data_IF_022437045475
#
_entry.id   IF_022437045475
#
_cell.length_a   1.000
_cell.length_b   1.000
_cell.length_c   1.000
_cell.angle_alpha   90.00
_cell.angle_beta   90.00
_cell.angle_gamma   90.00
#
_symmetry.space_group_name_H-M   'P 1'
#
loop_
_entity.id
_entity.type
_entity.pdbx_description
1 polymer ?
#
# COMPACT_ATOMS: atom_id res chain seq x y z
N UNK A 1 39.55 -14.12 -16.91
CA UNK A 1 38.66 -13.08 -16.60
C UNK A 1 38.12 -13.34 -15.68
N UNK A 2 37.98 -12.36 -14.32
CA UNK A 2 36.82 -12.54 -13.63
C UNK A 2 35.42 -12.56 -13.77
N UNK A 3 34.56 -13.47 -13.38
CA UNK A 3 32.99 -13.36 -13.76
C UNK A 3 32.71 -12.22 -12.45
N UNK A 4 32.08 -11.68 -13.49
CA UNK A 4 31.25 -10.25 -12.39
C UNK A 4 30.47 -11.12 -11.21
N UNK A 5 30.77 -10.02 -9.98
CA UNK A 5 29.64 -10.92 -8.84
C UNK A 5 28.59 -11.02 -9.43
N UNK A 6 27.79 -9.64 -10.18
CA UNK A 6 26.69 -10.58 -10.48
C UNK A 6 26.32 -11.79 -10.98
N UNK A 7 26.99 -11.87 -12.39
CA UNK A 7 27.57 -13.28 -12.91
C UNK A 7 27.22 -14.65 -11.46
N UNK A 8 28.37 -14.61 -10.80
CA UNK A 8 28.48 -15.10 -9.83
C UNK A 8 27.28 -15.77 -8.90
N UNK A 9 26.72 -15.34 -9.19
CA UNK A 9 24.93 -15.15 -7.57
C UNK A 9 23.54 -14.94 -8.74
N UNK A 10 23.97 -14.58 -9.58
CA UNK A 10 22.87 -14.70 -10.93
C UNK A 10 22.93 -15.50 -11.69
N UNK A 11 22.35 -16.93 -10.93
CA UNK A 11 22.43 -18.20 -12.04
C UNK A 11 21.40 -18.69 -12.36
N UNK A 12 20.83 -19.32 -13.12
CA UNK A 12 19.67 -20.00 -13.73
C UNK A 12 19.23 -20.76 -12.58
N UNK A 13 19.70 -21.19 -11.42
CA UNK A 13 19.26 -21.99 -10.24
C UNK A 13 19.04 -20.54 -9.14
N UNK A 14 19.14 -19.60 -9.52
CA UNK A 14 19.23 -18.59 -8.29
C UNK A 14 17.96 -17.88 -9.10
N UNK A 15 17.96 -17.48 -10.18
CA UNK A 15 16.50 -17.20 -11.31
C UNK A 15 15.51 -17.91 -11.01
N UNK A 16 15.21 -18.86 -10.91
CA UNK A 16 14.04 -20.07 -10.37
C UNK A 16 13.80 -19.88 -8.84
N UNK A 17 14.69 -19.87 -8.22
CA UNK A 17 14.16 -19.62 -6.86
C UNK A 17 13.90 -18.13 -6.35
N UNK A 18 14.46 -16.88 -6.48
CA UNK A 18 13.65 -16.21 -7.17
C UNK A 18 12.43 -15.81 -7.61
N UNK A 19 11.89 -16.16 -8.70
CA UNK A 19 10.81 -16.31 -9.49
C UNK A 19 10.11 -17.27 -8.69
N UNK A 20 10.33 -18.09 -7.62
CA UNK A 20 9.47 -19.31 -6.72
C UNK A 20 9.15 -18.15 -5.61
N UNK A 21 9.92 -17.35 -5.04
CA UNK A 21 10.06 -16.40 -4.10
C UNK A 21 8.40 -15.78 -4.09
N UNK A 22 8.74 -14.30 -5.63
CA UNK A 22 7.77 -13.64 -5.62
C UNK A 22 6.40 -14.62 -6.07
N UNK A 23 6.08 -15.54 -6.80
CA UNK A 23 4.78 -16.24 -7.18
C UNK A 23 4.57 -16.27 -5.67
N UNK A 24 5.43 -16.56 -4.34
CA UNK A 24 4.66 -17.47 -3.46
C UNK A 24 4.61 -15.62 -2.28
N UNK A 25 4.81 -14.05 -2.89
CA UNK A 25 4.64 -13.45 -2.46
C UNK A 25 5.80 -12.65 -1.54
N UNK A 26 6.63 -13.58 -1.60
CA UNK A 26 7.93 -13.01 -0.62
C UNK A 26 8.13 -11.44 -1.36
N UNK A 27 8.59 -10.73 -0.17
CA UNK A 27 8.99 -9.23 -0.38
C UNK A 27 10.46 -8.89 -1.13
N UNK A 28 10.96 -8.05 -1.09
CA UNK A 28 12.20 -7.91 -1.63
C UNK A 28 13.55 -7.85 -0.61
N UNK A 29 13.32 -7.59 0.38
CA UNK A 29 13.51 -8.03 1.37
C UNK A 29 14.21 -9.85 2.11
N UNK A 30 13.43 -10.76 1.29
CA UNK A 30 13.01 -11.94 1.56
C UNK A 30 14.43 -12.44 0.26
N UNK A 31 13.65 -11.74 -0.97
CA UNK A 31 15.00 -12.21 -2.13
C UNK A 31 15.92 -11.72 -1.84
N UNK A 32 16.76 -10.75 -1.04
CA UNK A 32 18.12 -10.26 -0.84
C UNK A 32 18.04 -11.44 0.28
N UNK A 33 17.50 -11.91 0.68
CA UNK A 33 18.32 -13.08 1.68
C UNK A 33 18.86 -14.17 0.96
N UNK A 34 17.73 -14.41 0.35
CA UNK A 34 17.36 -15.66 -0.42
C UNK A 34 19.17 -15.79 -1.32
N UNK A 35 19.49 -14.41 -2.28
CA UNK A 35 20.49 -13.99 -3.01
C UNK A 35 21.55 -13.81 -2.17
N UNK A 36 21.68 -13.60 -0.80
CA UNK A 36 22.78 -12.80 -0.09
C UNK A 36 23.37 -11.47 -0.88
N UNK A 37 22.36 -10.88 -0.89
CA UNK A 37 23.08 -9.87 -0.81
C UNK A 37 22.42 -8.61 -0.87
N UNK A 38 22.99 -7.60 -0.15
CA UNK A 38 22.36 -6.41 0.34
C UNK A 38 21.00 -5.88 -0.85
N UNK A 39 19.97 -5.24 -0.53
CA UNK A 39 18.87 -4.24 -0.52
C UNK A 39 19.55 -3.17 -1.43
N UNK A 40 20.48 -2.69 -1.53
CA UNK A 40 20.89 -1.73 -1.69
C UNK A 40 21.34 -1.73 -2.59
N UNK A 41 22.31 -2.65 -3.24
CA UNK A 41 22.48 -3.96 -4.16
C UNK A 41 21.79 -4.44 -5.46
N UNK A 42 20.96 -5.05 -5.00
CA UNK A 42 19.64 -5.38 -5.49
C UNK A 42 18.76 -4.16 -6.39
N UNK A 43 18.36 -3.00 -5.82
CA UNK A 43 17.82 -1.92 -6.00
C UNK A 43 18.94 -0.99 -7.41
N UNK A 44 20.03 -1.53 -7.10
CA UNK A 44 21.41 -0.94 -8.11
C UNK A 44 20.76 -2.13 -9.05
N UNK A 45 21.20 -3.09 -9.11
CA UNK A 45 21.17 -4.17 -10.34
C UNK A 45 19.73 -4.01 -11.18
N UNK A 46 18.69 -3.66 -10.20
CA UNK A 46 17.27 -3.18 -10.98
C UNK A 46 16.80 -2.32 -11.44
N UNK A 47 17.52 -1.10 -11.46
CA UNK A 47 17.63 0.35 -11.82
C UNK A 47 18.67 0.29 -12.79
N UNK A 48 19.90 -0.62 -13.03
CA UNK A 48 21.10 -0.29 -14.18
C UNK A 48 20.49 -0.44 -15.69
N UNK A 49 20.77 0.16 -16.64
CA UNK A 49 20.44 0.08 -17.97
C UNK A 49 21.79 -1.01 -18.43
N UNK A 50 22.33 -2.02 -17.81
CA UNK A 50 23.47 -2.42 -17.90
C UNK A 50 22.59 -3.62 -19.05
N UNK A 51 23.01 -4.05 -20.08
CA UNK A 51 22.30 -4.98 -20.73
C UNK A 51 22.97 -6.47 -20.30
N UNK A 52 23.90 -6.52 -19.18
CA UNK A 52 24.19 -7.92 -18.49
C UNK A 52 23.14 -8.46 -17.56
N UNK A 53 22.21 -6.96 -16.95
CA UNK A 53 21.23 -7.58 -15.46
C UNK A 53 20.01 -6.91 -16.22
N UNK A 54 19.59 -7.10 -17.77
CA UNK A 54 18.57 -7.09 -18.37
C UNK A 54 17.70 -8.24 -17.86
N UNK A 55 17.83 -9.60 -18.07
CA UNK A 55 17.27 -10.69 -17.48
C UNK A 55 16.66 -10.38 -16.30
N UNK A 56 17.67 -10.11 -15.06
CA UNK A 56 17.07 -9.31 -13.41
C UNK A 56 16.16 -8.38 -13.44
N UNK A 57 16.21 -7.91 -14.23
CA UNK A 57 15.37 -6.59 -13.90
C UNK A 57 13.74 -6.67 -14.69
N UNK A 58 14.14 -7.97 -15.90
CA UNK A 58 12.95 -8.13 -16.05
C UNK A 58 11.93 -9.57 -15.28
N UNK A 59 12.19 -10.10 -14.46
CA UNK A 59 12.41 -10.95 -13.54
C UNK A 59 12.12 -10.30 -11.70
N UNK A 60 12.59 -9.23 -11.87
CA UNK A 60 12.45 -8.43 -10.65
C UNK A 60 10.94 -7.53 -11.01
N UNK A 61 10.58 -6.93 -12.03
CA UNK A 61 9.43 -6.26 -12.83
C UNK A 61 8.45 -7.71 -12.48
N UNK A 62 8.20 -8.73 -13.20
CA UNK A 62 7.28 -9.50 -13.26
C UNK A 62 7.03 -9.94 -12.01
N UNK A 63 8.16 -9.83 -11.50
CA UNK A 63 7.88 -10.90 -9.83
C UNK A 63 7.45 -9.92 -8.95
N UNK A 64 7.57 -8.70 -9.21
CA UNK A 64 6.81 -7.85 -7.91
C UNK A 64 5.27 -7.61 -8.34
N UNK A 65 4.99 -7.51 -9.46
CA UNK A 65 3.07 -8.36 -10.18
C UNK A 65 2.94 -9.38 -9.14
N UNK A 66 3.67 -10.47 -9.38
CA UNK A 66 3.38 -11.88 -9.54
C UNK A 66 3.25 -11.77 -7.35
N UNK A 67 3.82 -10.97 -6.88
CA UNK A 67 4.01 -10.88 -5.54
C UNK A 67 2.71 -10.48 -5.21
N UNK A 68 2.33 -9.13 -5.86
CA UNK A 68 1.13 -8.52 -5.25
C UNK A 68 -0.29 -9.22 -5.74
N UNK A 69 -0.13 -10.12 -6.64
CA UNK A 69 -1.19 -10.93 -7.33
C UNK A 69 -1.30 -11.68 -6.05
N UNK A 70 -0.28 -12.55 -5.54
CA UNK A 70 -0.57 -13.36 -4.11
C UNK A 70 -1.51 -12.88 -3.61
N UNK A 71 -1.27 -12.11 -3.15
CA UNK A 71 -1.36 -10.71 -1.76
C UNK A 71 -2.86 -10.48 -2.05
N UNK A 72 -2.48 -10.24 -3.34
CA UNK A 72 -4.61 -9.68 -3.34
C UNK A 72 -5.28 -11.10 -3.48
N UNK A 73 -5.42 -12.12 -3.83
CA UNK A 73 -5.55 -13.10 -3.81
C UNK A 73 -5.47 -13.95 -2.61
N UNK A 74 -5.20 -13.63 -1.64
CA UNK A 74 -4.73 -13.93 -0.16
C UNK A 74 -6.32 -13.22 1.12
N UNK A 75 -6.30 -12.17 0.16
CA UNK A 75 -7.42 -11.32 0.92
C UNK A 75 -8.70 -11.97 0.10
N UNK A 76 -8.77 -11.54 -1.18
CA UNK A 76 -10.00 -12.38 -1.62
C UNK A 76 -10.41 -14.08 -1.11
N UNK A 77 -9.48 -14.51 -0.93
CA UNK A 77 -9.77 -15.90 -0.37
C UNK A 77 -10.27 -16.24 0.80
N UNK A 78 -9.95 -14.95 1.69
CA UNK A 78 -9.50 -14.98 3.12
C UNK A 78 -10.95 -14.02 4.12
N UNK A 79 -11.90 -13.72 2.81
CA UNK A 79 -12.54 -12.17 3.08
C UNK A 79 -13.76 -13.00 4.52
N UNK A 80 -14.01 -14.14 4.40
CA UNK A 80 -15.25 -14.64 5.19
C UNK A 80 -14.30 -15.90 6.68
N UNK A 81 -12.88 -15.53 6.26
CA UNK A 81 -12.22 -16.67 7.15
C UNK A 81 -11.69 -15.75 8.75
N UNK A 82 -12.38 -16.25 9.47
CA UNK A 82 -12.36 -16.36 10.80
C UNK A 82 -10.74 -16.45 11.23
N UNK A 83 -10.32 -15.35 12.00
CA UNK A 83 -8.69 -15.38 12.40
C UNK A 83 -8.08 -14.96 10.85
N UNK A 84 -8.27 -14.85 9.58
CA UNK A 84 -7.56 -13.73 8.61
C UNK A 84 -7.83 -11.95 9.37
N UNK A 85 -6.18 -11.81 9.61
CA UNK A 85 -5.90 -10.14 10.10
C UNK A 85 -6.28 -9.52 8.84
N UNK A 86 -7.31 -8.90 8.65
CA UNK A 86 -7.73 -7.76 7.61
C UNK A 86 -7.13 -6.70 7.50
N UNK A 87 -7.08 -6.13 9.48
CA UNK A 87 -6.04 -4.93 9.34
C UNK A 87 -4.85 -5.10 8.94
N UNK A 88 -4.06 -5.92 9.19
CA UNK A 88 -2.27 -6.30 8.78
C UNK A 88 -2.25 -6.39 7.50
N UNK A 89 -3.61 -7.40 6.85
CA UNK A 89 -3.19 -7.65 5.50
C UNK A 89 -3.22 -6.59 4.86
N UNK A 90 -4.45 -5.35 5.29
CA UNK A 90 -4.56 -3.82 4.04
C UNK A 90 -3.06 -2.79 4.53
N UNK A 91 -2.82 -3.29 5.70
CA UNK A 91 -1.64 -2.76 5.95
C UNK A 91 -0.16 -2.80 4.97
N UNK A 92 -0.40 -4.22 4.86
CA UNK A 92 0.81 -5.11 4.15
C UNK A 92 0.77 -4.26 2.66
N UNK A 93 -0.14 -4.30 2.17
CA UNK A 93 -0.99 -3.71 0.88
C UNK A 93 -0.38 -2.63 0.60
N UNK A 94 -0.52 -1.58 1.53
CA UNK A 94 -0.09 -0.19 1.54
C UNK A 94 0.92 0.19 1.18
N UNK A 95 1.65 -0.78 2.43
CA UNK A 95 3.51 -0.40 2.60
C UNK A 95 4.12 -0.91 1.41
N UNK A 96 4.01 -2.31 0.50
CA UNK A 96 4.61 -3.27 -0.45
C UNK A 96 4.36 -2.80 -1.32
N UNK A 97 2.66 -2.26 -2.08
CA UNK A 97 2.43 -2.11 -3.15
C UNK A 97 1.42 -1.20 -3.45
N UNK A 98 1.77 0.19 -2.37
CA UNK A 98 0.85 1.55 -2.59
C UNK A 98 -0.35 1.50 -2.70
N UNK A 99 -1.14 0.68 -2.27
CA UNK A 99 -2.67 0.60 -2.04
C UNK A 99 -3.17 1.28 -0.95
N UNK A 100 -3.55 2.59 -1.51
CA UNK A 100 -4.09 3.97 -0.68
C UNK A 100 -5.42 3.37 -0.10
N UNK A 101 -5.60 3.36 1.21
CA UNK A 101 -6.57 3.54 1.87
C UNK A 101 -7.33 4.26 1.96
N UNK A 102 -8.34 5.10 1.33
CA UNK A 102 -9.52 6.02 1.42
C UNK A 102 -9.27 6.72 3.18
N UNK A 103 -9.17 5.70 3.83
CA UNK A 103 -8.98 6.09 5.26
C UNK A 103 -8.10 7.21 5.95
N UNK A 104 -6.65 6.74 5.21
CA UNK A 104 -5.40 7.15 5.48
C UNK A 104 -4.87 8.47 4.39
N UNK A 105 -6.17 8.90 3.64
CA UNK A 105 -6.02 10.15 3.19
C UNK A 105 -5.92 11.32 4.37
N UNK A 106 -5.06 11.17 5.36
CA UNK A 106 -4.21 12.82 5.66
C UNK A 106 -4.83 13.34 4.81
N UNK A 107 -5.76 14.35 4.25
CA UNK A 107 -5.78 15.18 3.41
C UNK A 107 -4.00 16.29 3.95
N UNK A 108 -3.48 16.06 2.86
CA UNK A 108 -2.46 16.90 2.23
C UNK A 108 -2.79 18.00 2.63
N UNK A 109 -3.07 18.68 3.33
CA UNK A 109 -3.20 20.31 3.59
C UNK A 109 -2.81 21.30 2.75
N UNK A 110 -2.33 21.10 1.94
CA UNK A 110 -1.47 21.82 1.09
C UNK A 110 -1.64 23.13 1.85
N UNK A 111 -0.95 23.94 2.49
CA UNK A 111 -0.37 25.25 2.91
C UNK A 111 -0.57 25.91 1.76
N UNK A 112 -1.61 26.26 1.16
CA UNK A 112 -1.68 27.26 0.04
C UNK A 112 -2.00 28.76 0.47
N UNK A 113 -0.68 28.90 1.07
CA UNK A 113 -0.32 30.78 1.23
C UNK A 113 -1.43 31.13 0.37
N UNK A 114 -2.56 31.61 0.85
CA UNK A 114 -3.68 32.59 0.87
C UNK A 114 -2.99 34.09 1.25
N UNK A 115 -2.14 33.85 0.52
CA UNK A 115 -2.02 36.17 0.02
C UNK A 115 -3.51 36.31 -0.29
N UNK A 116 -4.03 36.81 0.73
CA UNK A 116 -5.76 37.52 1.10
C UNK A 116 -6.84 37.12 1.84
N UNK A 117 -6.94 37.43 2.47
CA UNK A 117 -8.11 38.07 3.78
C UNK A 117 -8.36 36.59 3.94
N UNK A 118 -8.60 35.90 4.58
CA UNK A 118 -9.29 35.11 5.25
C UNK A 118 -10.61 35.32 6.05
N UNK A 119 -11.49 35.22 4.73
CA UNK A 119 -13.08 34.77 5.07
C UNK A 119 -13.23 33.62 5.85
N UNK A 120 -13.30 33.82 7.64
CA UNK A 120 -13.50 32.99 8.12
C UNK A 120 -14.85 32.27 7.86
N UNK A 121 -14.75 31.04 7.60
CA UNK A 121 -15.86 29.97 7.38
C UNK A 121 -16.62 30.10 8.68
N UNK A 122 -17.89 30.07 9.01
CA UNK A 122 -18.73 30.07 9.82
C UNK A 122 -18.22 28.97 10.17
N UNK A 123 -17.65 28.67 11.69
CA UNK A 123 -17.76 27.51 12.40
C UNK A 123 -19.34 27.17 12.15
N UNK A 124 -19.70 25.79 11.90
CA UNK A 124 -20.93 24.99 11.76
C UNK A 124 -21.06 24.68 13.39
N UNK A 125 -22.27 26.01 13.61
CA UNK A 125 -22.21 25.88 15.07
C UNK A 125 -23.15 24.60 15.13
N UNK A 126 -22.57 23.48 15.89
CA UNK A 126 -23.28 22.36 16.04
C UNK A 126 -24.40 22.25 17.33
N UNK A 127 -24.06 22.95 17.86
CA UNK A 127 -25.12 23.59 19.07
C UNK A 127 -26.84 23.64 18.51
N UNK A 128 -26.51 24.60 17.86
CA UNK A 128 -28.06 25.42 16.85
C UNK A 128 -28.28 24.31 16.03
N UNK A 129 -27.40 23.55 15.40
CA UNK A 129 -28.67 22.31 14.64
C UNK A 129 -28.84 21.10 15.79
N UNK A 130 -27.80 20.71 17.08
CA UNK A 130 -28.93 20.35 18.06
C UNK A 130 -29.96 20.74 18.40
N UNK A 131 -30.26 22.09 18.22
CA UNK A 131 -31.10 22.13 19.40
C UNK A 131 -32.70 22.82 18.18
N UNK A 132 -31.75 22.74 17.05
CA UNK A 132 -33.10 23.14 16.00
C UNK A 132 -33.58 21.35 16.33
N UNK A 133 -33.06 20.77 16.12
CA UNK A 133 -33.44 19.15 15.79
C UNK A 133 -34.31 18.82 17.43
N UNK A 134 -33.59 19.16 18.38
CA UNK A 134 -34.65 18.82 19.75
C UNK A 134 -35.86 19.90 19.99
N UNK A 135 -36.46 20.78 19.23
CA UNK A 135 -37.32 21.55 18.95
C UNK A 135 -38.32 20.86 17.87
N UNK A 136 -37.87 20.19 16.97
CA UNK A 136 -38.53 19.55 15.97
C UNK A 136 -39.29 18.23 16.66
N UNK A 137 -38.20 17.47 17.41
CA UNK A 137 -38.60 16.41 17.76
C UNK A 137 -39.94 16.29 19.15
N UNK A 138 -39.95 18.30 20.12
CA UNK A 138 -40.52 18.65 20.92
C UNK A 138 -42.26 18.62 20.23
N UNK A 139 -41.84 19.36 18.98
CA UNK A 139 -43.12 19.98 18.25
C UNK A 139 -44.09 18.49 17.64
N UNK A 140 -43.34 17.88 17.10
CA UNK A 140 -44.19 16.39 16.69
C UNK A 140 -44.79 15.52 17.75
N UNK A 141 -44.13 15.82 19.09
CA UNK A 141 -44.70 15.23 20.20
C UNK A 141 -46.02 15.52 20.91
N UNK A 142 -46.44 16.46 20.85
CA UNK A 142 -47.34 17.85 21.39
C UNK A 142 -48.89 17.45 20.07
N UNK A 143 -48.47 17.04 18.78
CA UNK A 143 -49.20 17.06 17.64
C UNK A 143 -49.59 15.50 17.89
N UNK A 144 -49.07 14.88 18.59
CA UNK A 144 -49.76 13.22 19.23
C UNK A 144 -50.37 13.33 19.98
N UNK A 145 -50.66 14.37 20.86
CA UNK A 145 -51.43 14.09 22.16
C UNK A 145 -53.25 14.76 22.38
N UNK A 146 -53.10 15.23 20.94
CA UNK A 146 -54.61 15.68 20.83
C UNK A 146 -55.22 15.21 19.81
#
# INVERSE_FOLDING_TARGET
MANSKFKQIWTLQKKRSVQTLFMNGASIAEVCFDMGIAQSTFRRWANTTDKEKSDFREVVSLGKEASEAWWTRQGRENLDTRGFNHGLWLINMANRFNWRSNYNKKEEYKEVEHKGTVEVKKKVDVDSILQKAINRGIEEIDDTIH
#
